data_IF_908352330015
#
_entry.id   IF_908352330015
#
_cell.length_a   1.000
_cell.length_b   1.000
_cell.length_c   1.000
_cell.angle_alpha   90.00
_cell.angle_beta   90.00
_cell.angle_gamma   90.00
#
_symmetry.space_group_name_H-M   'P 1'
#
loop_
_entity.id
_entity.type
_entity.pdbx_description
1 polymer ?
#
# COMPACT_ATOMS: atom_id res chain seq x y z
N UNK A 1 7.19 12.75 3.10
CA UNK A 1 6.05 12.99 4.63
C UNK A 1 4.81 12.71 3.88
N UNK A 2 4.61 13.34 2.70
CA UNK A 2 3.02 12.95 2.32
C UNK A 2 2.35 11.67 2.26
N UNK A 3 3.56 10.76 1.28
CA UNK A 3 3.12 9.57 0.88
C UNK A 3 2.63 8.47 2.21
N UNK A 4 3.64 9.03 3.59
CA UNK A 4 3.45 8.20 4.49
C UNK A 4 2.60 8.58 5.32
N UNK A 5 1.95 9.87 5.35
CA UNK A 5 0.63 10.23 6.04
C UNK A 5 -0.50 9.44 5.01
N UNK A 6 -0.57 9.86 4.45
CA UNK A 6 -1.40 8.80 3.11
C UNK A 6 -1.59 7.57 3.29
N UNK A 7 -0.11 6.33 3.20
CA UNK A 7 -0.44 5.04 3.74
C UNK A 7 -1.09 4.96 5.45
N UNK A 8 -0.54 6.00 6.34
CA UNK A 8 -1.27 5.63 7.95
C UNK A 8 -2.30 5.86 7.61
N UNK A 9 -2.68 6.94 6.99
CA UNK A 9 -4.64 6.88 7.14
C UNK A 9 -5.15 6.36 6.34
N UNK A 10 -4.79 5.78 5.23
CA UNK A 10 -5.49 4.09 5.02
C UNK A 10 -5.70 3.28 5.75
N UNK A 11 -4.45 3.18 6.33
CA UNK A 11 -3.70 2.02 7.04
C UNK A 11 -4.75 1.93 8.54
N UNK A 12 -5.48 3.46 8.74
CA UNK A 12 -6.14 3.35 9.84
C UNK A 12 -7.69 3.03 10.00
N UNK A 13 -7.97 3.54 8.43
CA UNK A 13 -9.54 3.35 7.74
C UNK A 13 -10.03 1.95 7.15
N UNK A 14 -9.05 0.92 7.19
CA UNK A 14 -9.28 0.04 6.57
C UNK A 14 -10.46 -1.03 7.75
N UNK A 15 -10.92 -1.77 7.29
CA UNK A 15 -12.69 -1.99 8.09
C UNK A 15 -11.79 -2.86 9.51
N UNK A 16 -11.02 -3.57 9.42
CA UNK A 16 -10.83 -4.27 10.73
C UNK A 16 -9.67 -3.31 11.58
N UNK A 17 -9.45 -2.08 11.44
CA UNK A 17 -8.69 -1.10 12.32
C UNK A 17 -9.35 0.11 12.18
N UNK A 18 -10.92 -0.17 11.86
CA UNK A 18 -11.43 1.05 11.79
C UNK A 18 -12.18 1.54 13.32
N UNK A 19 -12.99 0.14 14.32
CA UNK A 19 -12.87 0.28 15.28
C UNK A 19 -11.98 1.15 16.58
N UNK A 20 -10.78 0.36 16.51
CA UNK A 20 -9.36 0.57 17.30
C UNK A 20 -9.34 2.22 16.86
N UNK A 21 -9.59 2.64 15.79
CA UNK A 21 -8.65 3.73 16.04
C UNK A 21 -9.98 5.02 15.64
N UNK A 22 -11.15 5.00 15.49
CA UNK A 22 -12.40 5.86 15.71
C UNK A 22 -12.39 6.07 17.43
N UNK A 23 -11.83 5.20 17.81
CA UNK A 23 -11.92 5.57 19.96
C UNK A 23 -11.18 7.17 20.25
N UNK A 24 -10.32 6.67 19.28
CA UNK A 24 -9.16 8.18 19.69
C UNK A 24 -9.75 9.19 18.83
N UNK A 25 -10.41 9.36 18.16
CA UNK A 25 -11.25 10.44 16.91
C UNK A 25 -12.07 11.50 18.17
N UNK A 26 -12.28 12.42 17.33
CA UNK A 26 -13.27 13.29 18.23
C UNK A 26 -14.44 13.60 16.79
N UNK A 27 -15.52 12.76 16.73
CA UNK A 27 -16.54 13.16 15.73
C UNK A 27 -17.42 14.23 15.78
N UNK A 28 -17.13 15.03 16.70
CA UNK A 28 -17.90 16.60 17.14
C UNK A 28 -16.99 17.70 16.12
N UNK A 29 -15.68 17.13 15.86
CA UNK A 29 -14.39 17.94 15.48
C UNK A 29 -15.02 17.99 13.82
N UNK A 30 -14.37 16.46 13.21
CA UNK A 30 -14.20 16.35 12.15
C UNK A 30 -16.16 15.23 11.88
N UNK A 31 -16.73 15.39 10.93
CA UNK A 31 -17.78 15.20 10.13
C UNK A 31 -17.39 14.12 9.24
N UNK A 32 -18.18 12.92 8.77
CA UNK A 32 -17.65 11.73 8.26
C UNK A 32 -17.64 11.96 7.40
N UNK A 33 -18.09 12.73 6.07
CA UNK A 33 -17.98 12.80 4.80
C UNK A 33 -16.44 13.63 4.72
N UNK A 34 -16.37 14.53 6.04
CA UNK A 34 -14.80 14.84 5.28
C UNK A 34 -13.64 14.30 5.69
N UNK A 35 -14.00 12.82 6.59
CA UNK A 35 -12.89 11.85 6.70
C UNK A 35 -12.76 11.04 5.38
N UNK A 36 -14.04 11.00 4.82
CA UNK A 36 -14.36 10.11 3.47
C UNK A 36 -13.47 10.72 2.50
N UNK A 37 -13.82 12.13 2.27
CA UNK A 37 -12.70 13.05 0.97
C UNK A 37 -11.13 12.74 1.92
N UNK A 38 -10.60 12.96 3.00
CA UNK A 38 -9.40 12.44 3.02
C UNK A 38 -8.84 11.39 2.70
N UNK A 39 -9.55 9.99 3.06
CA UNK A 39 -9.47 8.71 3.06
C UNK A 39 -8.95 8.81 1.28
N UNK A 40 -9.53 8.87 0.71
CA UNK A 40 -9.78 9.49 -0.92
C UNK A 40 -9.06 9.70 -1.41
N UNK A 41 -8.93 10.99 -1.22
CA UNK A 41 -7.24 12.18 -1.35
C UNK A 41 -6.21 11.15 -1.00
N UNK A 42 -6.27 10.06 0.03
CA UNK A 42 -4.93 9.44 0.45
C UNK A 42 -4.70 8.46 -0.59
N UNK A 43 -5.86 7.87 -0.65
CA UNK A 43 -5.59 6.92 -1.68
C UNK A 43 -5.11 7.21 -3.33
N UNK A 44 -6.20 8.38 -3.34
CA UNK A 44 -5.09 8.49 -5.33
C UNK A 44 -3.82 8.91 -4.82
N UNK A 45 -3.49 9.70 -3.87
CA UNK A 45 -2.12 10.18 -4.03
C UNK A 45 -1.16 9.01 -3.57
N UNK A 46 -1.44 7.63 -3.38
CA UNK A 46 -0.94 6.12 -3.29
C UNK A 46 -0.70 5.57 -4.35
N UNK A 47 -1.77 5.62 -5.09
CA UNK A 47 -2.59 5.07 -6.60
C UNK A 47 -1.17 5.80 -7.28
N UNK A 48 -1.27 6.90 -7.37
CA UNK A 48 0.11 7.54 -8.22
C UNK A 48 0.84 7.65 -8.22
N UNK A 49 1.32 7.16 -6.71
CA UNK A 49 2.71 7.64 -6.63
C UNK A 49 3.48 5.80 -6.94
N UNK A 50 2.04 4.79 -6.85
CA UNK A 50 2.65 3.53 -7.17
C UNK A 50 2.70 3.38 -8.22
N UNK A 51 1.87 4.10 -9.07
CA UNK A 51 2.11 4.03 -10.53
C UNK A 51 3.31 4.71 -11.28
N UNK A 52 3.77 5.66 -10.57
CA UNK A 52 5.02 6.41 -11.22
C UNK A 52 6.30 5.22 -11.22
N UNK A 53 6.18 5.14 -9.94
CA UNK A 53 7.31 3.69 -9.68
C UNK A 53 6.52 2.10 -9.56
N UNK A 54 5.85 1.94 -10.72
CA UNK A 54 5.57 0.87 -11.27
C UNK A 54 6.46 -0.10 -10.91
N UNK A 55 6.57 -1.38 -9.83
CA UNK A 55 7.73 -2.66 -9.76
C UNK A 55 7.08 -3.14 -10.91
N UNK A 56 7.66 -4.17 -12.50
CA UNK A 56 7.16 -4.32 -13.39
C UNK A 56 7.82 -6.29 -13.23
N UNK A 57 8.62 -6.18 -12.29
CA UNK A 57 8.69 -7.82 -11.84
C UNK A 57 7.65 -8.67 -11.44
N UNK A 58 7.76 -9.82 -11.91
CA UNK A 58 7.25 -10.77 -11.99
C UNK A 58 7.25 -11.56 -10.79
N UNK A 59 6.08 -11.88 -9.63
CA UNK A 59 6.31 -11.96 -7.95
C UNK A 59 6.22 -13.93 -8.53
N UNK A 60 6.91 -14.38 -8.35
CA UNK A 60 7.60 -16.03 -8.57
C UNK A 60 6.42 -16.78 -7.18
N UNK A 61 6.42 -18.29 -7.69
CA UNK A 61 5.62 -19.03 -6.82
C UNK A 61 6.16 -19.57 -6.37
N UNK A 62 5.73 -20.43 -5.47
CA UNK A 62 6.50 -22.14 -4.39
C UNK A 62 5.78 -22.72 -4.44
N UNK A 63 5.84 -23.78 -4.47
CA UNK A 63 5.12 -25.14 -4.46
C UNK A 63 5.44 -25.58 -2.65
N UNK A 64 4.55 -25.34 -1.60
CA UNK A 64 4.94 -26.22 -0.32
C UNK A 64 4.31 -27.32 -0.26
N UNK A 65 3.31 -27.39 -1.07
CA UNK A 65 2.98 -29.31 -1.72
C UNK A 65 2.50 -29.61 -3.05
N UNK A 66 1.81 -30.66 -3.08
CA UNK A 66 1.68 -30.89 -4.32
C UNK A 66 0.52 -30.17 -4.92
N UNK A 67 -0.44 -29.56 -3.95
CA UNK A 67 -1.89 -28.98 -4.26
C UNK A 67 -1.45 -27.22 -3.32
N UNK A 68 -0.54 -27.22 -3.13
CA UNK A 68 -0.34 -25.64 -2.48
C UNK A 68 1.04 -24.81 -2.57
N UNK A 69 0.43 -23.89 -4.30
CA UNK A 69 1.16 -22.51 -4.54
C UNK A 69 1.18 -20.87 -4.03
N UNK A 70 1.85 -20.88 -3.99
CA UNK A 70 1.91 -19.67 -3.33
C UNK A 70 2.99 -18.44 -3.62
N UNK A 71 2.35 -17.39 -3.83
CA UNK A 71 2.93 -16.06 -4.21
C UNK A 71 4.36 -15.63 -3.07
N UNK A 72 5.59 -15.56 -3.76
CA UNK A 72 6.71 -15.10 -2.58
C UNK A 72 6.77 -13.49 -3.02
N UNK A 73 5.92 -12.87 -2.34
CA UNK A 73 5.92 -11.87 -1.83
C UNK A 73 7.46 -10.51 -1.21
N UNK A 74 7.92 -11.36 -0.49
CA UNK A 74 9.32 -10.72 0.44
C UNK A 74 10.45 -11.03 -0.28
N UNK A 75 10.90 -11.07 -1.18
CA UNK A 75 12.50 -11.47 -1.55
C UNK A 75 13.38 -10.13 -1.75
N UNK A 76 14.86 -10.81 -1.21
CA UNK A 76 15.54 -9.73 -1.51
C UNK A 76 15.84 -9.48 -2.98
N UNK A 77 15.47 -8.00 -3.44
CA UNK A 77 15.50 -7.34 -4.77
C UNK A 77 16.95 -6.65 -5.53
N UNK A 78 17.59 -7.24 -6.40
CA UNK A 78 18.92 -6.83 -6.84
C UNK A 78 18.35 -5.81 -7.85
N UNK A 79 19.17 -4.56 -8.06
CA UNK A 79 18.97 -3.90 -8.80
C UNK A 79 19.45 -4.52 -10.18
N UNK A 80 19.18 -3.93 -11.21
CA UNK A 80 19.66 -4.18 -12.54
C UNK A 80 20.92 -3.28 -12.76
N UNK A 81 22.03 -4.33 -13.56
CA UNK A 81 23.02 -3.37 -13.82
C UNK A 81 22.82 -2.33 -15.23
N UNK A 82 22.68 -0.96 -15.03
CA UNK A 82 22.70 0.44 -15.88
C UNK A 82 23.13 0.29 -16.89
N UNK A 83 24.54 -0.20 -17.04
CA UNK A 83 25.63 -0.36 -17.81
C UNK A 83 25.20 -1.61 -19.21
N UNK A 84 24.27 -3.09 -18.42
CA UNK A 84 24.26 -3.45 -18.92
C UNK A 84 23.18 -3.49 -19.60
N UNK A 85 22.07 -2.69 -19.36
CA UNK A 85 20.82 -2.21 -20.03
C UNK A 85 20.82 -1.20 -21.27
N UNK A 86 22.15 -0.81 -21.44
CA UNK A 86 22.78 0.32 -22.32
C UNK A 86 23.09 -0.37 -23.80
N UNK A 87 23.96 -1.27 -23.41
CA UNK A 87 24.36 -2.46 -24.73
C UNK A 87 23.15 -3.34 -25.54
#
# INVERSE_FOLDING_TARGET
MHDMHCLNVLRKAIYFNKDYYRQFENDTLTPEWDRVSHVRHCLDNIRERIMCSADTRVIPTVWLSQEENYPLFGREHKCYSYDAMMD
#
